data_IF_708715202581
#
_entry.id   IF_708715202581
#
_cell.length_a   1.000
_cell.length_b   1.000
_cell.length_c   1.000
_cell.angle_alpha   90.00
_cell.angle_beta   90.00
_cell.angle_gamma   90.00
#
_symmetry.space_group_name_H-M   'P 1'
#
loop_
_entity.id
_entity.type
_entity.pdbx_description
1 polymer ?
#
# COMPACT_ATOMS: atom_id res chain seq x y z
N UNK A 1 8.56 2.91 18.46
CA UNK A 1 8.33 1.61 18.76
C UNK A 1 6.68 2.54 17.77
N UNK A 2 6.43 1.57 16.60
CA UNK A 2 5.27 1.67 15.58
C UNK A 2 4.05 1.99 16.28
N UNK A 3 3.08 2.49 16.55
CA UNK A 3 1.34 1.65 17.11
C UNK A 3 0.91 1.46 16.07
N UNK A 4 1.61 1.13 14.74
CA UNK A 4 0.59 0.25 13.33
C UNK A 4 0.45 -0.85 13.75
N UNK A 5 -0.32 -1.15 13.49
CA UNK A 5 -0.80 -2.94 13.27
C UNK A 5 -1.86 -3.27 12.58
N UNK A 6 -2.23 -4.54 12.22
CA UNK A 6 -3.21 -4.68 11.31
C UNK A 6 -3.66 -6.24 12.30
N UNK A 7 -5.26 -6.15 12.09
CA UNK A 7 -6.17 -6.71 13.11
C UNK A 7 -6.50 -8.16 11.79
N UNK A 8 -6.37 -9.71 12.09
CA UNK A 8 -7.07 -10.73 11.10
C UNK A 8 -8.33 -11.20 11.84
N UNK A 9 -9.67 -11.09 11.33
CA UNK A 9 -10.56 -11.31 12.22
C UNK A 9 -11.64 -12.53 10.91
N UNK A 10 -12.61 -13.33 11.90
CA UNK A 10 -13.18 -14.15 11.05
C UNK A 10 -14.89 -13.66 11.91
N UNK A 11 -15.95 -13.49 11.19
CA UNK A 11 -16.97 -12.99 11.64
C UNK A 11 -18.24 -13.76 11.11
N UNK A 12 -19.49 -14.02 11.68
CA UNK A 12 -21.06 -14.71 10.85
C UNK A 12 -20.21 -16.47 11.28
N UNK A 13 -19.84 -16.55 12.29
CA UNK A 13 -19.09 -18.06 12.04
C UNK A 13 -18.31 -18.37 11.33
N UNK A 14 -17.59 -17.35 10.32
CA UNK A 14 -16.67 -18.05 9.48
C UNK A 14 -17.30 -17.05 7.75
N UNK A 15 -18.46 -17.12 7.86
CA UNK A 15 -18.90 -16.42 6.74
C UNK A 15 -18.39 -15.47 5.83
N UNK A 16 -17.99 -14.40 6.83
CA UNK A 16 -17.39 -13.43 7.03
C UNK A 16 -15.49 -13.33 7.39
N UNK A 17 -14.24 -12.92 6.68
CA UNK A 17 -13.41 -12.43 6.59
C UNK A 17 -12.92 -11.56 6.74
N UNK A 18 -11.89 -10.35 7.50
CA UNK A 18 -11.92 -9.15 8.04
C UNK A 18 -10.53 -9.07 7.98
N UNK A 19 -10.06 -7.71 7.80
CA UNK A 19 -8.83 -6.83 7.87
C UNK A 19 -9.02 -5.76 8.16
N UNK A 20 -8.24 -5.67 9.28
CA UNK A 20 -8.75 -3.94 9.95
C UNK A 20 -7.03 -3.37 9.58
N UNK A 21 -6.83 -2.23 9.94
CA UNK A 21 -5.49 -1.64 10.31
C UNK A 21 -5.12 -0.45 10.47
N UNK A 22 -4.69 -0.10 11.51
CA UNK A 22 -3.82 1.11 11.29
C UNK A 22 -2.74 1.26 11.18
N UNK A 23 -2.12 2.87 10.40
CA UNK A 23 -1.14 2.95 9.50
C UNK A 23 -0.51 4.13 9.53
N UNK A 24 -0.95 4.65 10.30
CA UNK A 24 -0.42 6.41 10.37
C UNK A 24 0.87 6.73 10.55
N UNK A 25 1.95 5.97 11.64
CA UNK A 25 3.11 6.09 11.42
C UNK A 25 3.77 5.66 10.46
N UNK A 26 3.73 4.49 9.47
CA UNK A 26 4.10 4.32 8.14
C UNK A 26 4.00 5.09 6.83
N UNK A 27 2.68 5.69 7.10
CA UNK A 27 2.52 6.91 6.13
C UNK A 27 2.74 8.16 6.35
N UNK A 28 2.86 8.42 7.68
CA UNK A 28 3.89 9.25 8.09
C UNK A 28 5.36 9.46 7.55
N UNK A 29 6.10 8.28 7.78
CA UNK A 29 7.10 8.19 7.42
C UNK A 29 6.91 8.26 5.52
N UNK A 30 6.53 7.87 5.28
CA UNK A 30 6.26 7.57 3.68
C UNK A 30 6.47 9.02 3.19
N UNK A 31 5.44 9.88 3.79
CA UNK A 31 5.10 11.38 3.71
C UNK A 31 6.46 12.41 3.93
N UNK A 32 7.08 11.69 5.05
CA UNK A 32 8.77 12.28 5.39
C UNK A 32 9.59 12.41 4.19
N UNK A 33 9.68 10.66 3.91
CA UNK A 33 10.70 10.43 3.27
C UNK A 33 10.41 10.73 1.59
N UNK A 34 9.67 11.00 1.04
CA UNK A 34 8.64 11.61 -0.42
C UNK A 34 8.50 13.31 -0.35
N UNK A 35 8.36 13.82 0.91
CA UNK A 35 7.75 15.02 1.29
C UNK A 35 6.53 15.28 0.04
N UNK A 36 5.56 14.29 0.69
CA UNK A 36 4.02 14.41 -0.34
C UNK A 36 3.23 15.56 0.18
N UNK A 37 2.40 16.03 -0.70
CA UNK A 37 1.64 17.08 -0.45
C UNK A 37 0.27 16.65 -0.11
N UNK A 38 -0.54 16.88 0.64
CA UNK A 38 -1.74 16.34 1.54
C UNK A 38 -2.69 15.55 0.05
N UNK A 39 -3.19 16.02 -1.01
CA UNK A 39 -3.81 14.86 -1.64
C UNK A 39 -2.78 13.51 -2.06
N UNK A 40 -1.51 13.89 -2.37
CA UNK A 40 -0.58 12.84 -2.90
C UNK A 40 -0.46 12.34 -1.46
N UNK A 41 -0.33 12.58 -0.48
CA UNK A 41 -0.23 11.65 1.18
C UNK A 41 -1.25 11.20 0.89
N UNK A 42 -2.35 11.31 0.55
CA UNK A 42 -3.97 10.49 1.11
C UNK A 42 -3.83 9.29 0.25
N UNK A 43 -3.68 9.49 -1.04
CA UNK A 43 -3.48 9.18 -2.40
C UNK A 43 -2.43 7.84 -1.55
N UNK A 44 -1.19 7.91 -2.09
CA UNK A 44 -0.15 7.12 -1.61
C UNK A 44 -1.18 6.04 0.22
N UNK A 45 -1.00 7.32 1.29
CA UNK A 45 -1.77 6.42 2.49
C UNK A 45 -2.44 5.45 1.77
N UNK A 46 -3.84 5.30 1.69
CA UNK A 46 -5.03 4.71 1.23
C UNK A 46 -4.36 3.40 0.47
N UNK A 47 -3.51 3.51 -0.45
CA UNK A 47 -2.91 2.38 -1.37
C UNK A 47 -2.22 1.45 -0.32
N UNK A 48 -1.27 1.54 1.03
CA UNK A 48 -0.02 1.77 1.22
C UNK A 48 -1.00 0.88 2.29
N UNK A 49 -2.95 1.17 2.69
CA UNK A 49 -3.18 0.65 3.64
C UNK A 49 -3.92 -0.48 3.36
N UNK A 50 -4.20 -0.39 2.23
CA UNK A 50 -4.69 -1.77 1.41
C UNK A 50 -3.79 -2.61 1.07
N UNK A 51 -2.57 -2.13 0.49
CA UNK A 51 -1.39 -3.51 0.41
C UNK A 51 -0.70 -3.91 1.90
N UNK A 52 -0.74 -3.28 2.63
CA UNK A 52 -0.23 -4.17 3.90
C UNK A 52 -1.25 -5.00 4.45
N UNK A 53 -2.53 -4.52 4.20
CA UNK A 53 -3.65 -5.48 4.54
C UNK A 53 -3.54 -6.87 4.05
N UNK A 54 -3.61 -6.70 2.60
CA UNK A 54 -3.48 -7.79 1.23
C UNK A 54 -1.67 -8.64 1.39
N UNK A 55 -0.90 -7.70 2.34
CA UNK A 55 0.24 -8.38 2.85
C UNK A 55 0.16 -9.62 3.78
N UNK A 56 -0.67 -9.44 4.20
CA UNK A 56 -0.84 -9.94 6.02
C UNK A 56 -2.06 -11.04 5.14
N UNK A 57 -2.45 -11.15 4.48
CA UNK A 57 -3.70 -12.20 3.42
C UNK A 57 -2.14 -13.54 3.25
N UNK A 58 -1.38 -13.32 2.67
CA UNK A 58 0.06 -13.83 2.34
C UNK A 58 0.10 -14.75 3.07
N UNK A 59 1.39 -15.65 2.84
CA UNK A 59 1.85 -16.81 3.51
C UNK A 59 3.33 -16.31 4.06
N UNK A 60 3.91 -16.81 5.14
CA UNK A 60 5.18 -16.38 5.29
C UNK A 60 6.28 -16.66 4.26
N UNK A 61 7.33 -15.13 3.97
CA UNK A 61 8.30 -15.31 3.01
C UNK A 61 7.73 -15.10 1.41
N UNK A 62 5.97 -14.56 1.89
CA UNK A 62 5.50 -14.21 0.50
C UNK A 62 5.74 -12.66 0.31
N UNK A 63 5.31 -12.00 -0.78
CA UNK A 63 5.25 -10.27 -0.86
C UNK A 63 4.43 -10.16 -1.83
N UNK A 64 4.42 -8.78 -1.99
CA UNK A 64 3.12 -8.24 -3.49
C UNK A 64 3.41 -6.56 -3.47
N UNK A 65 3.41 -6.36 -4.75
CA UNK A 65 3.38 -5.30 -4.99
C UNK A 65 1.99 -4.37 -5.73
N UNK A 66 1.54 -3.65 -5.57
CA UNK A 66 0.51 -2.84 -5.67
C UNK A 66 0.95 -1.75 -6.83
N UNK A 67 0.14 -1.62 -7.54
CA UNK A 67 0.85 -0.28 -8.85
C UNK A 67 -0.78 0.23 -9.05
N UNK A 68 -0.78 1.40 -8.94
CA UNK A 68 -1.90 1.99 -9.39
C UNK A 68 -1.72 3.37 -10.46
N UNK A 69 -2.40 3.31 -11.44
CA UNK A 69 -1.71 4.10 -12.65
C UNK A 69 -3.36 4.20 -13.45
N UNK A 70 -3.94 5.52 -12.79
CA UNK A 70 -5.03 6.26 -13.28
C UNK A 70 -4.86 7.55 -14.32
N UNK A 71 -3.31 7.38 -15.14
CA UNK A 71 -2.96 8.45 -15.78
C UNK A 71 -3.41 10.24 -15.26
N UNK A 72 -3.70 10.11 -14.31
CA UNK A 72 -3.60 11.44 -13.42
C UNK A 72 -2.62 12.12 -12.92
N UNK A 73 -2.56 13.22 -12.64
CA UNK A 73 -1.13 14.09 -12.27
C UNK A 73 -0.30 13.69 -11.31
N UNK A 74 -0.59 12.55 -10.65
CA UNK A 74 -0.14 11.95 -9.55
C UNK A 74 1.13 11.14 -9.82
N UNK A 75 1.02 10.82 -11.32
CA UNK A 75 1.84 9.58 -12.08
C UNK A 75 1.10 8.09 -10.98
N UNK A 76 2.44 7.46 -11.31
CA UNK A 76 2.00 6.23 -10.57
C UNK A 76 2.39 6.00 -8.66
N UNK A 77 1.87 5.10 -8.13
CA UNK A 77 1.71 5.17 -7.22
C UNK A 77 1.68 3.35 -6.81
N UNK A 78 2.89 3.28 -6.17
CA UNK A 78 3.58 2.14 -6.10
C UNK A 78 3.90 1.41 -4.28
N UNK A 79 3.86 0.44 -3.99
CA UNK A 79 3.29 -0.40 -2.67
C UNK A 79 3.82 -1.62 -2.96
N UNK A 80 4.95 -1.89 -1.97
CA UNK A 80 5.21 -2.90 -1.58
C UNK A 80 4.93 -3.55 -0.15
N UNK A 81 4.18 -4.77 0.07
CA UNK A 81 3.63 -5.38 1.41
C UNK A 81 4.70 -6.80 1.14
N UNK A 82 4.67 -7.41 2.73
CA UNK A 82 4.94 -8.77 2.97
C UNK A 82 3.77 -9.46 4.14
N UNK A 83 4.10 -10.88 4.22
CA UNK A 83 3.49 -11.10 5.33
C UNK A 83 3.48 -10.86 6.76
N UNK A 84 4.56 -10.27 6.72
CA UNK A 84 5.43 -9.73 8.13
C UNK A 84 4.78 -8.62 8.50
N UNK A 85 3.73 -7.84 7.52
CA UNK A 85 3.45 -6.43 7.80
C UNK A 85 4.35 -5.31 7.41
N UNK A 86 5.20 -5.39 6.62
CA UNK A 86 6.46 -4.31 6.62
C UNK A 86 5.34 -3.84 5.11
N UNK A 87 5.45 -2.54 5.09
CA UNK A 87 5.33 -1.65 3.85
C UNK A 87 5.89 -0.68 3.50
N UNK A 88 6.51 -0.69 2.65
CA UNK A 88 6.72 0.97 1.94
C UNK A 88 6.57 1.59 0.59
N UNK A 89 6.23 2.71 0.20
CA UNK A 89 5.46 2.76 -1.18
C UNK A 89 5.83 4.15 -1.40
N UNK A 90 5.94 4.46 -2.68
CA UNK A 90 6.10 5.73 -3.25
C UNK A 90 5.13 6.58 -4.45
N UNK A 91 5.27 7.86 -4.88
CA UNK A 91 3.88 8.03 -5.98
C UNK A 91 5.39 8.52 -7.03
N UNK A 92 5.13 8.92 -8.16
CA UNK A 92 5.80 9.41 -9.35
C UNK A 92 5.65 11.23 -8.89
N UNK A 93 4.82 11.76 -8.54
CA UNK A 93 4.80 13.16 -8.71
C UNK A 93 4.20 13.43 -6.80
N UNK A 94 5.06 13.68 -5.79
CA UNK A 94 4.74 13.76 -5.31
C UNK A 94 3.96 14.97 -4.16
N UNK A 95 4.33 16.02 -4.80
CA UNK A 95 3.76 17.46 -4.53
C UNK A 95 2.61 17.55 -5.67
N UNK A 96 1.13 16.65 -6.39
CA UNK A 96 0.47 16.46 -6.97
C UNK A 96 -0.87 17.02 -5.42
N UNK A 97 -1.12 18.45 -5.52
CA UNK A 97 -2.03 18.53 -4.40
C UNK A 97 -3.35 19.44 -5.00
N UNK A 98 -4.71 19.26 -5.12
CA UNK A 98 -5.70 19.92 -4.98
C UNK A 98 -6.41 20.43 -3.88
N UNK A 99 -6.97 21.62 -4.29
CA UNK A 99 -7.97 22.02 -3.51
C UNK A 99 -9.45 20.61 -2.91
N UNK A 100 -9.80 21.13 -1.98
CA UNK A 100 -10.55 19.93 -1.40
C UNK A 100 -12.10 20.15 -2.34
N UNK A 101 -12.73 19.24 -2.50
CA UNK A 101 -13.58 19.10 -3.62
C UNK A 101 -14.67 19.24 -2.73
N UNK A 102 -15.82 19.64 -3.66
CA UNK A 102 -17.41 20.14 -2.97
C UNK A 102 -17.95 19.09 -1.87
N UNK A 103 -17.33 18.19 -1.36
CA UNK A 103 -17.63 17.62 -0.45
C UNK A 103 -16.29 17.71 0.91
N UNK A 104 -15.64 18.59 0.87
CA UNK A 104 -15.02 19.10 1.90
C UNK A 104 -13.73 17.89 2.05
N UNK A 105 -13.76 17.05 1.19
CA UNK A 105 -12.33 16.11 1.40
C UNK A 105 -11.06 16.72 0.22
N UNK A 106 -9.68 15.89 0.83
CA UNK A 106 -9.01 15.77 -0.53
C UNK A 106 -9.22 15.07 -1.59
N UNK A 107 -8.98 15.57 -2.58
CA UNK A 107 -9.56 15.27 -4.11
C UNK A 107 -8.42 14.34 -4.83
N UNK A 108 -8.90 13.20 -4.15
CA UNK A 108 -7.73 12.15 -4.74
C UNK A 108 -8.61 11.27 -5.79
N UNK A 109 -9.76 11.37 -6.44
CA UNK A 109 -9.95 10.86 -7.99
C UNK A 109 -9.38 11.85 -8.27
N UNK A 110 -9.23 12.72 -8.30
CA UNK A 110 -8.68 14.05 -9.91
C UNK A 110 -6.89 14.08 -9.19
N UNK A 111 -6.26 13.61 -8.60
CA UNK A 111 -4.70 13.52 -8.64
C UNK A 111 -4.66 12.05 -9.15
N UNK A 112 -5.30 10.69 -9.25
CA UNK A 112 -5.27 9.70 -9.33
C UNK A 112 -5.37 9.28 -11.01
N UNK A 113 -6.89 9.71 -11.03
CA UNK A 113 -7.53 9.48 -12.83
C UNK A 113 -8.48 8.32 -12.39
N UNK A 114 -8.80 7.90 -13.36
CA UNK A 114 -9.73 7.01 -13.37
C UNK A 114 -9.58 6.45 -14.53
N UNK A 115 -8.49 6.32 -15.51
CA UNK A 115 -8.58 5.48 -17.01
C UNK A 115 -7.45 4.92 -17.34
N UNK A 116 -7.05 4.61 -16.14
CA UNK A 116 -5.95 3.49 -16.29
C UNK A 116 -6.32 2.14 -15.25
N UNK A 117 -5.00 1.53 -14.67
CA UNK A 117 -5.33 0.13 -13.90
C UNK A 117 -4.73 0.67 -12.54
N UNK A 118 -5.29 -0.89 -11.61
CA UNK A 118 -4.36 -1.21 -10.37
C UNK A 118 -4.45 -2.62 -10.74
N UNK A 119 -3.04 -2.58 -10.92
CA UNK A 119 -2.57 -4.06 -10.74
C UNK A 119 -1.80 -4.44 -9.18
N UNK A 120 -1.83 -6.16 -9.25
CA UNK A 120 -1.24 -6.40 -8.18
C UNK A 120 -0.14 -7.95 -8.74
N UNK A 121 0.89 -7.44 -8.44
CA UNK A 121 2.11 -8.66 -8.24
C UNK A 121 2.14 -9.45 -7.58
N UNK A 122 2.27 -10.83 -7.13
CA UNK A 122 2.25 -11.46 -6.17
C UNK A 122 3.80 -12.28 -6.08
N UNK A 123 4.76 -11.88 -5.51
CA UNK A 123 5.90 -13.17 -5.14
C UNK A 123 5.49 -14.17 -4.52
N UNK A 124 4.97 -15.58 -4.58
CA UNK A 124 5.16 -16.36 -3.84
C UNK A 124 5.87 -17.31 -3.51
N UNK A 125 7.08 -17.06 -4.20
CA UNK A 125 8.46 -18.00 -3.62
C UNK A 125 8.63 -19.07 -4.84
N UNK A 126 7.55 -18.90 -6.16
CA UNK A 126 7.53 -19.86 -6.94
C UNK A 126 8.45 -19.18 -7.92
N UNK A 127 9.12 -20.03 -9.37
CA UNK A 127 9.65 -19.11 -10.43
C UNK A 127 9.08 -18.17 -11.11
N UNK A 128 8.05 -18.11 -11.33
CA UNK A 128 6.78 -17.04 -12.20
C UNK A 128 6.19 -16.42 -10.82
N UNK A 129 6.16 -15.07 -11.26
CA UNK A 129 5.09 -14.35 -10.37
C UNK A 129 3.50 -14.56 -10.57
N UNK A 130 2.48 -14.15 -9.89
CA UNK A 130 1.01 -14.09 -10.09
C UNK A 130 0.65 -12.77 -10.09
N UNK A 131 -0.10 -12.31 -11.69
CA UNK A 131 -0.33 -11.18 -11.91
C UNK A 131 -1.88 -10.92 -11.71
N UNK A 132 -2.09 -9.55 -11.06
CA UNK A 132 -3.85 -9.70 -11.34
C UNK A 132 -3.93 -7.97 -11.65
N UNK A 133 -5.15 -7.65 -12.50
CA UNK A 133 -5.19 -6.49 -13.22
C UNK A 133 -6.79 -6.56 -12.99
N UNK A 134 -6.85 -4.78 -12.75
CA UNK A 134 -8.56 -4.55 -12.81
C UNK A 134 -8.39 -2.99 -13.51
N UNK A 135 -9.55 -2.22 -14.34
CA UNK A 135 -9.40 -0.84 -14.51
C UNK A 135 -9.62 -0.03 -13.55
N UNK A 136 -9.71 0.99 -13.31
CA UNK A 136 -9.45 2.02 -12.06
C UNK A 136 -11.12 1.89 -12.46
N UNK A 137 -12.10 2.24 -11.69
CA UNK A 137 -13.47 2.66 -11.61
C UNK A 137 -14.28 3.88 -10.86
N UNK A 138 -13.47 4.73 -9.75
CA UNK A 138 -13.30 5.71 -9.52
C UNK A 138 -12.14 7.02 -9.00
N UNK A 139 -11.04 5.78 -9.21
CA UNK A 139 -9.82 6.93 -8.27
C UNK A 139 -9.63 7.34 -6.96
N UNK A 140 -10.67 6.78 -6.63
CA UNK A 140 -11.06 7.07 -4.97
C UNK A 140 -10.27 5.71 -3.76
N UNK A 141 -9.53 4.83 -4.96
CA UNK A 141 -8.80 4.16 -4.36
C UNK A 141 -10.03 2.92 -3.75
N UNK A 142 -10.76 3.47 -2.99
CA UNK A 142 -11.52 2.32 -1.85
C UNK A 142 -12.25 1.27 -3.43
N UNK A 143 -13.25 2.19 -3.61
CA UNK A 143 -13.94 1.50 -4.63
C UNK A 143 -13.64 0.59 -6.05
N UNK A 144 -11.76 1.58 -5.86
CA UNK A 144 -10.64 0.39 -7.27
C UNK A 144 -10.15 -0.80 -6.64
N UNK A 145 -9.84 -0.70 -5.04
CA UNK A 145 -9.91 -2.37 -4.43
C UNK A 145 -10.72 -3.21 -4.57
N UNK A 146 -11.94 -2.67 -3.92
CA UNK A 146 -13.16 -3.29 -4.12
C UNK A 146 -13.56 -3.76 -5.32
N UNK A 147 -13.04 -3.54 -6.44
CA UNK A 147 -13.45 -4.16 -7.75
C UNK A 147 -12.42 -4.57 -8.08
N UNK A 148 -11.21 -4.36 -7.92
CA UNK A 148 -9.89 -5.35 -7.59
C UNK A 148 -10.83 -6.66 -6.91
N UNK A 149 -10.69 -6.97 -6.29
CA UNK A 149 -11.34 -7.91 -5.42
C UNK A 149 -12.13 -9.03 -5.98
N UNK A 150 -13.31 -8.44 -6.68
CA UNK A 150 -14.67 -8.50 -7.29
C UNK A 150 -13.84 -8.86 -8.96
N UNK A 151 -13.11 -8.06 -9.62
CA UNK A 151 -12.93 -8.35 -10.80
C UNK A 151 -11.55 -9.42 -11.45
N UNK A 152 -10.30 -9.85 -10.35
CA UNK A 152 -9.99 -10.00 -10.52
C UNK A 152 -9.41 -11.17 -10.01
N UNK A 153 -9.58 -11.12 -8.38
CA UNK A 153 -9.41 -12.37 -7.12
C UNK A 153 -10.73 -12.91 -7.34
N UNK A 154 -11.95 -12.40 -7.56
CA UNK A 154 -12.98 -12.85 -7.81
C UNK A 154 -13.76 -13.51 -6.55
N UNK A 155 -13.43 -12.70 -5.27
CA UNK A 155 -13.81 -12.23 -3.96
C UNK A 155 -14.49 -11.77 -3.68
N UNK A 156 -15.67 -11.53 -3.32
CA UNK A 156 -16.74 -10.34 -3.16
C UNK A 156 -16.38 -9.59 -2.29
N UNK A 157 -15.92 -8.53 -2.03
CA UNK A 157 -15.36 -7.41 -0.72
C UNK A 157 -15.66 -5.83 -0.86
N UNK A 158 -15.36 -5.67 0.71
CA UNK A 158 -15.55 -4.21 0.65
C UNK A 158 -14.37 -3.59 1.18
N UNK A 159 -13.63 -2.05 0.64
CA UNK A 159 -12.94 -1.89 0.80
C UNK A 159 -12.85 -0.55 1.59
N UNK A 160 -12.59 -0.27 2.78
CA UNK A 160 -12.80 0.99 3.10
C UNK A 160 -11.58 1.94 3.59
N UNK A 161 -10.88 2.64 2.99
CA UNK A 161 -9.65 3.56 3.41
C UNK A 161 -9.86 4.99 3.68
N UNK A 162 -9.35 5.51 4.72
CA UNK A 162 -8.65 6.73 5.14
C UNK A 162 -7.68 7.45 5.52
N UNK A 163 -7.22 8.40 4.91
CA UNK A 163 -6.22 9.20 5.54
C UNK A 163 -6.32 10.56 5.66
N UNK A 164 -6.12 11.16 7.21
CA UNK A 164 -6.09 12.23 7.01
C UNK A 164 -5.00 13.24 7.38
N UNK A 165 -4.94 14.34 6.73
CA UNK A 165 -3.70 15.58 6.35
C UNK A 165 -3.85 16.34 7.70
N UNK A 166 -3.02 16.73 8.57
CA UNK A 166 -2.92 18.18 8.68
C UNK A 166 -2.48 18.91 8.23
N UNK A 167 -2.86 20.35 8.56
CA UNK A 167 -2.22 21.68 7.53
C UNK A 167 -1.02 22.33 7.60
N UNK A 168 -0.06 21.46 8.03
CA UNK A 168 1.56 21.40 8.30
C UNK A 168 1.71 20.14 7.46
N UNK A 169 1.10 19.49 6.54
CA UNK A 169 1.01 18.49 5.94
C UNK A 169 1.21 16.94 6.47
N UNK A 170 1.67 17.18 7.96
CA UNK A 170 2.00 15.49 8.90
C UNK A 170 0.26 14.91 8.24
N UNK A 171 0.78 13.27 8.88
CA UNK A 171 -0.64 12.51 8.85
C UNK A 171 -1.54 12.60 9.77
N UNK A 172 -2.73 13.07 10.46
CA UNK A 172 -3.31 13.14 11.61
C UNK A 172 -3.94 11.16 11.79
N UNK A 173 -4.42 10.87 10.98
CA UNK A 173 -4.83 9.34 10.94
C UNK A 173 -4.78 8.88 9.90
N UNK A 174 -4.01 7.26 9.84
CA UNK A 174 -4.56 6.72 7.80
C UNK A 174 -4.92 5.12 8.93
N UNK A 175 -5.54 4.64 7.96
CA UNK A 175 -6.22 2.65 8.64
C UNK A 175 -7.26 2.78 7.12
N UNK A 176 -7.78 1.36 7.35
CA UNK A 176 -8.88 1.04 6.24
C UNK A 176 -9.60 -0.58 7.18
N UNK A 177 -10.52 -0.92 6.54
CA UNK A 177 -10.48 -2.50 6.41
C UNK A 177 -11.16 -2.93 4.95
N UNK A 178 -10.51 -4.41 5.15
CA UNK A 178 -11.13 -5.24 3.85
C UNK A 178 -11.88 -6.39 4.26
N UNK A 179 -12.87 -6.36 4.01
CA UNK A 179 -14.33 -7.54 4.50
C UNK A 179 -14.52 -8.38 3.24
N UNK A 180 -14.46 -9.70 3.49
CA UNK A 180 -14.37 -10.17 2.25
C UNK A 180 -15.63 -11.87 2.92
N UNK A 181 -16.73 -12.13 1.90
CA UNK A 181 -17.54 -12.83 2.01
C UNK A 181 -16.78 -14.34 1.39
N UNK A 182 -17.10 -15.23 2.36
CA UNK A 182 -16.76 -16.39 2.00
C UNK A 182 -17.25 -17.41 1.11
N UNK A 183 -16.85 -18.56 0.86
CA UNK A 183 -17.67 -19.31 -0.22
C UNK A 183 -18.92 -20.22 0.85
N UNK A 184 -20.28 -20.35 0.20
CA UNK A 184 -21.15 -20.19 0.93
C UNK A 184 -22.34 -19.95 1.95
N UNK A 185 -21.64 -17.97 2.28
CA UNK A 185 -22.32 -17.35 3.36
C UNK A 185 -23.74 -17.56 3.34
N UNK A 186 -24.60 -17.44 4.07
CA UNK A 186 -25.94 -17.09 4.33
C UNK A 186 -26.19 -15.68 3.39
N UNK A 187 -27.37 -15.68 2.83
CA UNK A 187 -28.19 -14.19 2.07
C UNK A 187 -28.13 -13.40 3.18
N UNK A 188 -28.68 -13.90 4.12
CA UNK A 188 -28.69 -13.05 5.69
C UNK A 188 -27.48 -12.67 6.20
N UNK A 189 -26.65 -12.86 5.84
CA UNK A 189 -25.38 -12.43 6.51
C UNK A 189 -24.74 -11.33 5.79
N UNK A 190 -25.41 -11.70 4.17
CA UNK A 190 -24.62 -10.77 3.01
C UNK A 190 -25.22 -9.40 3.26
N UNK A 191 -26.88 -9.73 3.55
CA UNK A 191 -27.52 -8.26 3.11
C UNK A 191 -27.50 -7.28 4.33
N UNK A 192 -27.35 -8.31 5.96
CA UNK A 192 -26.47 -7.33 6.63
C UNK A 192 -25.13 -6.96 7.06
N UNK A 193 -24.69 -7.63 6.15
CA UNK A 193 -23.19 -6.65 5.72
C UNK A 193 -23.03 -5.22 4.83
N UNK A 194 -24.06 -5.57 3.73
CA UNK A 194 -24.34 -4.64 2.97
C UNK A 194 -25.30 -3.31 3.54
N UNK A 195 -26.17 -3.45 4.43
CA UNK A 195 -26.90 -2.57 5.38
C UNK A 195 -25.82 -1.88 6.52
N UNK A 196 -25.13 -2.38 6.79
CA UNK A 196 -24.40 -2.15 7.45
C UNK A 196 -23.16 -0.94 7.15
N UNK A 197 -22.20 -1.85 6.01
CA UNK A 197 -21.47 -0.84 5.20
C UNK A 197 -21.98 0.49 4.24
N UNK A 198 -23.32 0.18 3.70
CA UNK A 198 -23.78 1.61 3.18
C UNK A 198 -24.68 2.49 4.76
N UNK A 199 -24.74 2.36 6.06
CA UNK A 199 -24.76 3.11 6.62
C UNK A 199 -23.84 3.74 7.98
N UNK A 200 -22.48 3.21 7.74
CA UNK A 200 -21.10 3.61 8.38
C UNK A 200 -20.88 4.48 7.93
N UNK A 201 -20.34 5.22 9.16
CA UNK A 201 -19.68 6.49 8.87
C UNK A 201 -18.33 6.25 7.94
N UNK A 202 -17.38 7.26 7.31
CA UNK A 202 -16.47 7.02 7.07
C UNK A 202 -15.40 6.78 7.24
N UNK A 203 -14.49 5.80 7.29
CA UNK A 203 -13.09 5.24 8.01
C UNK A 203 -12.42 6.60 8.41
N UNK A 204 -12.46 7.20 7.47
CA UNK A 204 -11.53 7.94 8.10
C UNK A 204 -12.16 9.14 9.46
N UNK A 205 -13.26 9.05 9.32
CA UNK A 205 -14.39 9.52 11.16
C UNK A 205 -13.83 8.39 12.18
N UNK A 206 -14.20 7.21 11.67
CA UNK A 206 -14.22 6.11 12.86
C UNK A 206 -12.52 6.28 13.29
N UNK A 207 -11.44 6.42 12.41
CA UNK A 207 -10.04 6.54 12.76
C UNK A 207 -9.29 8.09 13.77
N UNK A 208 -10.15 8.82 12.86
CA UNK A 208 -9.85 10.54 13.89
C UNK A 208 -10.44 10.15 15.01
N UNK A 209 -11.46 9.49 15.26
CA UNK A 209 -12.46 9.21 16.70
C UNK A 209 -11.94 8.42 17.68
N UNK A 210 -9.88 7.70 17.11
CA UNK A 210 -9.73 7.44 17.73
C UNK A 210 -9.90 5.45 17.86
N UNK A 211 -11.09 5.16 16.99
CA UNK A 211 -11.07 3.96 17.12
C UNK A 211 -10.11 2.73 16.58
N UNK A 212 -9.74 1.61 17.57
CA UNK A 212 -8.89 0.66 17.33
C UNK A 212 -9.31 -0.16 16.08
N UNK A 213 -8.50 -0.73 15.15
CA UNK A 213 -8.89 -1.69 14.12
C UNK A 213 -9.62 -2.68 14.21
N UNK A 214 -9.78 -3.79 15.80
CA UNK A 214 -10.83 -3.72 16.52
C UNK A 214 -12.29 -3.71 16.53
N UNK A 215 -12.31 -1.89 17.04
CA UNK A 215 -13.85 -1.08 17.52
C UNK A 215 -13.94 -1.22 15.95
N UNK A 216 -13.22 -0.94 14.73
CA UNK A 216 -13.72 -0.50 13.43
C UNK A 216 -14.60 -1.84 13.07
N UNK A 217 -14.19 -2.82 13.02
CA UNK A 217 -14.74 -4.18 12.71
C UNK A 217 -16.43 -4.44 13.61
N UNK A 218 -16.07 -4.23 14.91
CA UNK A 218 -17.06 -4.19 16.08
C UNK A 218 -18.38 -3.40 15.45
N UNK A 219 -18.13 -1.72 14.73
CA UNK A 219 -18.61 -1.21 14.68
C UNK A 219 -19.67 -1.31 13.58
N UNK A 220 -18.76 -2.19 12.48
CA UNK A 220 -19.30 -2.69 10.85
C UNK A 220 -19.50 -3.87 11.42
N UNK A 221 -19.51 -5.07 11.67
CA UNK A 221 -19.82 -6.39 11.97
C UNK A 221 -20.75 -6.54 13.06
N UNK A 222 -20.80 -5.49 14.58
CA UNK A 222 -21.39 -6.39 15.26
C UNK A 222 -20.22 -7.01 16.24
N UNK A 223 -20.10 -6.54 17.50
CA UNK A 223 -19.31 -7.37 18.57
C UNK A 223 -19.04 -8.52 18.69
N UNK A 224 -20.23 -9.23 19.10
CA UNK A 224 -21.03 -10.02 19.19
C UNK A 224 -20.39 -11.09 17.78
N UNK A 225 -20.36 -10.48 16.84
CA UNK A 225 -20.40 -11.92 15.39
C UNK A 225 -18.76 -11.89 15.26
N UNK A 226 -17.63 -10.74 15.91
CA UNK A 226 -16.36 -10.48 15.69
C UNK A 226 -15.40 -11.86 16.13
N UNK A 227 -15.01 -12.43 16.05
CA UNK A 227 -13.57 -13.50 16.37
C UNK A 227 -12.21 -12.98 16.05
N UNK A 228 -11.66 -11.95 16.60
CA UNK A 228 -10.08 -12.06 16.31
C UNK A 228 -9.40 -13.28 16.42
N UNK A 229 -8.35 -13.23 15.30
CA UNK A 229 -7.70 -14.09 14.93
C UNK A 229 -6.30 -14.00 15.69
N UNK A 230 -5.78 -12.98 15.08
CA UNK A 230 -4.30 -12.69 15.21
C UNK A 230 -4.37 -10.69 14.71
N UNK A 231 -3.39 -10.38 15.24
CA UNK A 231 -2.53 -9.14 15.24
C UNK A 231 -1.23 -9.22 14.87
N UNK A 232 -1.29 -8.35 14.32
CA UNK A 232 0.85 -8.24 13.00
C UNK A 232 0.79 -6.73 13.59
N UNK A 233 1.75 -6.34 14.10
CA UNK A 233 2.53 -5.35 13.92
C UNK A 233 2.91 -5.01 12.61
N UNK A 234 2.80 -3.75 11.90
CA UNK A 234 3.03 -3.16 11.01
C UNK A 234 4.33 -2.18 10.84
N UNK A 235 4.67 -1.49 10.11
CA UNK A 235 5.87 -0.69 10.16
C UNK A 235 6.44 -0.29 8.73
N UNK A 236 6.78 1.19 8.30
CA UNK A 236 7.54 0.95 7.17
C UNK A 236 8.59 0.50 7.10
N UNK A 237 8.87 -0.53 6.13
CA UNK A 237 10.52 -1.09 6.36
C UNK A 237 10.88 -1.17 4.60
N UNK A 238 12.17 -0.65 4.47
CA UNK A 238 12.98 -0.56 3.45
C UNK A 238 14.27 -1.78 3.49
N UNK A 239 14.20 -2.81 2.83
CA UNK A 239 15.27 -3.90 2.74
C UNK A 239 16.38 -3.63 1.56
N UNK A 240 16.29 -2.34 0.99
CA UNK A 240 17.45 -1.78 0.17
C UNK A 240 18.71 -1.39 0.82
N UNK A 241 19.75 -1.80 0.38
CA UNK A 241 21.44 -1.74 0.93
C UNK A 241 22.50 -1.74 -0.26
N UNK A 242 23.65 -0.97 0.32
CA UNK A 242 24.50 -1.09 -0.87
C UNK A 242 25.03 -2.13 -1.89
N UNK A 243 24.75 -3.14 -1.53
CA UNK A 243 24.97 -4.81 -1.95
C UNK A 243 24.30 -4.66 -3.23
N UNK A 244 22.61 -4.65 -2.33
CA UNK A 244 21.56 -4.67 -3.39
C UNK A 244 21.82 -4.12 -4.84
N UNK A 245 22.27 -2.57 -4.78
CA UNK A 245 22.37 -1.94 -5.69
C UNK A 245 23.78 -1.90 -6.53
N UNK A 246 25.00 -2.49 -5.90
CA UNK A 246 26.05 -3.07 -6.10
C UNK A 246 25.68 -4.01 -7.47
N UNK A 247 25.03 -4.71 -6.86
CA UNK A 247 24.22 -5.67 -7.67
C UNK A 247 23.47 -5.39 -8.91
N UNK A 248 22.74 -4.27 -9.20
CA UNK A 248 21.92 -3.93 -9.86
C UNK A 248 22.93 -3.29 -10.99
N UNK A 249 24.23 -2.42 -10.43
CA UNK A 249 25.05 -1.74 -11.44
C UNK A 249 25.54 -2.50 -12.31
N UNK A 250 25.56 -4.33 -11.68
CA UNK A 250 26.62 -5.12 -12.32
C UNK A 250 25.89 -5.71 -13.08
N UNK A 251 24.48 -6.12 -13.23
CA UNK A 251 23.21 -6.20 -14.16
C UNK A 251 23.32 -4.96 -15.57
N UNK A 252 23.82 -3.52 -15.35
CA UNK A 252 24.18 -2.39 -16.41
C UNK A 252 25.27 -3.45 -17.36
N UNK A 253 26.03 -3.99 -17.47
CA UNK A 253 27.21 -4.42 -18.23
C UNK A 253 28.47 -3.53 -17.94
N UNK A 254 29.14 -4.47 -18.55
CA UNK A 254 30.97 -3.84 -18.58
C UNK A 254 30.71 -1.88 -19.34
N UNK A 255 30.42 -1.98 -20.18
CA UNK A 255 30.44 -0.48 -20.98
C UNK A 255 29.83 0.33 -19.96
N UNK A 256 29.01 0.35 -19.45
CA UNK A 256 27.69 1.41 -18.44
C UNK A 256 28.90 1.29 -17.01
N UNK A 257 29.25 0.15 -16.57
CA UNK A 257 30.48 0.48 -15.36
C UNK A 257 31.80 1.06 -15.88
N UNK A 258 32.39 0.80 -17.24
CA UNK A 258 33.18 1.53 -17.55
C UNK A 258 33.19 3.48 -17.98
N UNK A 259 31.98 3.62 -18.10
CA UNK A 259 31.47 4.35 -18.49
C UNK A 259 31.76 5.51 -17.35
N UNK A 260 30.94 5.10 -16.12
CA UNK A 260 30.76 5.30 -14.56
C UNK A 260 32.16 5.76 -13.84
N UNK A 261 33.10 4.61 -14.12
CA UNK A 261 34.71 4.99 -13.80
C UNK A 261 35.26 6.40 -14.97
N UNK A 262 35.60 6.09 -15.82
CA UNK A 262 35.79 7.58 -16.95
C UNK A 262 35.45 8.37 -16.94
N UNK A 263 33.86 8.64 -16.85
CA UNK A 263 33.47 10.31 -16.44
C UNK A 263 32.90 10.81 -15.37
N UNK A 264 32.51 9.96 -14.97
CA UNK A 264 32.00 10.50 -12.99
C UNK A 264 32.66 9.94 -12.01
N UNK A 265 33.43 9.07 -11.68
CA UNK A 265 34.72 8.72 -11.13
C UNK A 265 34.33 7.87 -9.72
N UNK A 266 32.87 7.43 -9.96
CA UNK A 266 32.26 6.75 -9.35
C UNK A 266 30.44 6.57 -9.88
N UNK A 267 29.76 6.03 -8.84
CA UNK A 267 28.06 6.31 -9.10
C UNK A 267 27.72 6.51 -7.92
N UNK A 268 26.20 7.41 -8.21
CA UNK A 268 25.24 7.42 -7.00
C UNK A 268 23.82 6.64 -7.32
N UNK A 269 23.71 5.84 -6.47
CA UNK A 269 22.08 5.16 -6.74
C UNK A 269 21.53 5.74 -5.18
N UNK A 270 19.91 5.85 -5.67
CA UNK A 270 18.60 6.12 -4.83
C UNK A 270 17.78 5.75 -4.89
N UNK A 271 17.29 5.12 -3.49
CA UNK A 271 16.27 4.10 -3.30
C UNK A 271 14.93 5.01 -3.56
N UNK A 272 14.03 4.77 -4.35
CA UNK A 272 12.80 5.08 -4.98
C UNK A 272 11.79 5.02 -4.21
N UNK A 273 12.00 3.75 -3.22
CA UNK A 273 11.01 3.56 -1.68
C UNK A 273 11.45 4.90 -0.70
N UNK A 274 12.35 4.75 -0.08
CA UNK A 274 13.10 5.52 1.26
C UNK A 274 13.92 6.72 0.73
N UNK A 275 14.42 7.31 -0.21
CA UNK A 275 14.94 8.02 -0.68
C UNK A 275 16.63 8.13 -0.43
N UNK A 276 17.21 6.85 0.27
CA UNK A 276 18.23 6.65 0.71
C UNK A 276 19.48 6.99 -0.08
N UNK A 277 20.27 7.43 -0.10
CA UNK A 277 21.56 7.32 -1.36
C UNK A 277 22.29 6.84 -0.96
N UNK A 278 22.84 5.99 -1.72
CA UNK A 278 24.36 5.13 -2.26
C UNK A 278 25.32 5.31 -3.05
N UNK A 279 26.70 5.31 -2.16
CA UNK A 279 28.05 6.36 -2.85
C UNK A 279 28.39 4.97 -3.44
N UNK A 280 28.85 4.93 -4.40
CA UNK A 280 30.12 4.02 -5.31
C UNK A 280 31.43 4.56 -5.32
N UNK A 281 32.60 3.83 -5.23
CA UNK A 281 33.58 4.64 -5.43
C UNK A 281 34.43 4.29 -6.67
N UNK A 282 35.15 4.59 -7.47
CA UNK A 282 35.75 4.06 -8.51
C UNK A 282 36.49 2.83 -8.45
N UNK A 283 37.23 2.25 -7.02
CA UNK A 283 37.60 1.41 -6.45
C UNK A 283 36.59 0.09 -6.45
N UNK A 284 35.48 0.38 -5.93
CA UNK A 284 34.68 -0.30 -5.89
C UNK A 284 33.98 -0.68 -7.48
N UNK A 285 33.47 0.37 -8.33
CA UNK A 285 33.40 -0.11 -9.49
C UNK A 285 34.56 -0.75 -10.51
N UNK A 286 35.22 -0.83 -10.43
CA UNK A 286 36.82 -1.55 -10.93
C UNK A 286 36.73 -2.63 -9.87
N UNK A 287 36.34 -2.69 -8.76
CA UNK A 287 36.74 -4.46 -8.81
C UNK A 287 35.44 -4.95 -8.80
N UNK A 288 34.03 -4.16 -9.00
CA UNK A 288 32.98 -5.14 -9.77
C UNK A 288 33.47 -5.38 -11.39
N UNK A 289 34.04 -4.79 -12.15
CA UNK A 289 34.39 -4.76 -13.31
C UNK A 289 35.12 -5.79 -13.93
N UNK A 290 35.75 -5.89 -12.58
CA UNK A 290 37.30 -7.36 -12.73
C UNK A 290 36.20 -9.25 -12.25
N UNK A 291 34.97 -8.62 -11.40
CA UNK A 291 34.67 -9.78 -11.15
C UNK A 291 33.18 -10.25 -12.45
N UNK A 292 32.80 -9.21 -13.26
CA UNK A 292 31.91 -9.10 -14.16
C UNK A 292 32.92 -10.37 -15.88
N UNK A 293 34.28 -9.90 -16.14
CA UNK A 293 35.10 -10.03 -17.10
C UNK A 293 35.64 -11.93 -16.76
#
# INVERSE_FOLDING_TARGET
>A
MTNDYIVKALAFGGQIRAYSAWTTDSVQEAQTKHYTWPTASAALGRTMTATVMMGAMLNDNQKLTVTVDGHGPIGKIIADADAQGNIRGYVTHPQTHFPLNDMGKLDVSRAVGNSGSLTVVKDVGMKDYFSGSSELVSGELGDDFTYYFAKSEQVPSSVGLGVLVNPDNTIKAAGGFIIQVMPGAAEETITKLEDAINNMKPVSKLIEQGLSPEEILFEILGEENVQILDELSSKFECNCGHEKFLNAIKGLGEAEIQSMIDEDKGAEAECHFCRTKYQFSESELQELLEKIK
#
